data_IF_550084094337
#
_entry.id   IF_550084094337
#
_cell.length_a   1.000
_cell.length_b   1.000
_cell.length_c   1.000
_cell.angle_alpha   90.00
_cell.angle_beta   90.00
_cell.angle_gamma   90.00
#
_symmetry.space_group_name_H-M   'P 1'
#
loop_
_entity.id
_entity.type
_entity.pdbx_description
1 polymer ?
#
# COMPACT_ATOMS: atom_id res chain seq x y z
N UNK A 1 7.15 6.97 -22.02
CA UNK A 1 6.10 5.76 -21.13
C UNK A 1 5.39 6.02 -19.66
N UNK A 2 4.24 5.86 -19.47
CA UNK A 2 3.64 5.59 -17.95
C UNK A 2 5.04 5.07 -17.04
N UNK A 3 5.31 5.26 -15.91
CA UNK A 3 5.91 4.66 -15.02
C UNK A 3 5.20 3.13 -14.64
N UNK A 4 5.80 2.17 -14.31
CA UNK A 4 5.84 1.30 -13.47
C UNK A 4 6.15 2.02 -11.87
N UNK A 5 4.46 1.37 -11.03
CA UNK A 5 4.60 1.48 -9.50
C UNK A 5 4.28 0.63 -8.49
N UNK A 6 4.07 1.49 -7.61
CA UNK A 6 3.97 -0.03 -6.08
C UNK A 6 2.70 1.42 -5.63
N UNK A 7 1.30 -0.02 -5.56
CA UNK A 7 0.03 1.18 -5.58
C UNK A 7 0.06 0.96 -3.63
N UNK A 8 -0.19 2.15 -3.07
CA UNK A 8 -0.18 1.79 -1.76
C UNK A 8 -1.61 1.99 -1.39
N UNK A 9 -2.53 1.49 -0.70
CA UNK A 9 -3.82 1.50 -0.20
C UNK A 9 -4.41 2.89 1.26
N UNK A 10 -3.79 3.96 0.29
CA UNK A 10 -4.59 5.10 1.31
C UNK A 10 -5.82 5.11 1.66
N UNK A 11 -6.93 4.12 1.01
CA UNK A 11 -7.84 4.59 1.74
C UNK A 11 -8.41 3.60 2.71
N UNK A 12 -7.37 2.24 2.51
CA UNK A 12 -7.66 1.34 3.73
C UNK A 12 -6.29 2.00 4.78
N UNK A 13 -5.31 2.84 4.21
CA UNK A 13 -4.66 3.00 5.69
C UNK A 13 -5.56 4.26 6.42
N UNK A 14 -5.90 5.00 6.42
CA UNK A 14 -6.97 5.97 6.51
C UNK A 14 -8.03 5.22 7.61
N UNK A 15 -8.91 4.66 7.08
CA UNK A 15 -9.91 3.30 8.26
C UNK A 15 -9.24 2.98 8.80
N UNK A 16 -8.13 2.26 8.49
CA UNK A 16 -7.44 1.63 9.93
C UNK A 16 -6.80 2.69 11.20
N UNK A 17 -5.80 3.93 10.35
CA UNK A 17 -6.06 4.84 11.20
C UNK A 17 -7.38 5.52 12.55
N UNK A 18 -8.63 5.58 11.51
CA UNK A 18 -9.46 5.91 11.92
C UNK A 18 -10.15 5.00 13.01
N UNK A 19 -10.40 3.69 12.99
CA UNK A 19 -10.36 2.63 13.39
C UNK A 19 -9.33 2.83 14.92
N UNK A 20 -8.30 2.67 14.78
CA UNK A 20 -7.68 2.78 15.72
C UNK A 20 -8.00 3.71 17.22
N UNK A 21 -7.72 4.89 16.10
CA UNK A 21 -8.10 6.31 17.28
C UNK A 21 -9.52 5.90 17.85
N UNK A 22 -10.49 5.57 16.96
CA UNK A 22 -12.08 5.23 17.99
C UNK A 22 -11.59 4.48 18.88
N UNK A 23 -11.15 2.89 18.26
CA UNK A 23 -10.91 2.17 19.92
C UNK A 23 -9.62 2.26 21.14
N UNK A 24 -8.90 3.56 21.04
CA UNK A 24 -8.10 3.86 21.88
C UNK A 24 -8.75 4.90 22.71
N UNK A 25 -9.97 5.82 22.54
CA UNK A 25 -10.72 6.45 22.82
C UNK A 25 -11.92 5.23 23.55
N UNK A 26 -12.10 4.03 22.96
CA UNK A 26 -13.39 3.30 23.38
C UNK A 26 -12.55 2.27 24.67
N UNK A 27 -10.62 1.94 24.41
CA UNK A 27 -10.43 0.99 25.06
C UNK A 27 -8.89 1.83 25.94
N UNK A 28 -8.62 2.46 26.54
CA UNK A 28 -7.75 3.43 26.59
C UNK A 28 -6.74 2.48 27.18
N UNK A 29 -6.98 1.46 27.67
CA UNK A 29 -5.29 0.87 28.25
C UNK A 29 -5.10 -0.67 27.45
N UNK A 30 -5.95 -0.87 26.53
CA UNK A 30 -5.52 -1.75 25.72
C UNK A 30 -3.88 -1.71 24.97
N UNK A 31 -3.34 -2.48 24.83
CA UNK A 31 -2.36 -2.96 24.60
C UNK A 31 -1.99 -2.12 22.61
N UNK A 32 -1.11 -1.50 22.27
CA UNK A 32 -0.76 -1.37 20.80
C UNK A 32 -1.11 -2.07 19.61
N UNK A 33 -1.87 -1.66 19.01
CA UNK A 33 -2.38 -2.79 17.90
C UNK A 33 -1.51 -2.27 16.47
N UNK A 34 -0.98 -2.41 15.71
CA UNK A 34 -0.35 -3.20 14.09
C UNK A 34 -1.09 -3.16 13.31
N UNK A 35 -1.75 -2.47 12.15
CA UNK A 35 -2.10 -2.88 11.08
C UNK A 35 -1.12 -3.65 9.87
N UNK A 36 -0.88 -4.18 9.11
CA UNK A 36 -0.34 -4.86 8.41
C UNK A 36 -1.34 -4.39 6.37
N UNK A 37 -0.86 -3.44 5.53
CA UNK A 37 -1.36 -3.49 4.40
C UNK A 37 -0.70 -4.44 3.39
N UNK A 38 -1.94 -4.49 2.52
CA UNK A 38 -0.99 -5.05 0.99
C UNK A 38 -0.70 -4.05 0.02
N UNK A 39 0.45 -3.95 -0.53
CA UNK A 39 0.49 -2.82 -1.55
C UNK A 39 0.50 -3.75 -2.75
N UNK A 40 0.31 -2.98 -4.07
CA UNK A 40 -0.16 -3.84 -5.19
C UNK A 40 1.22 -3.25 -6.19
N UNK A 41 1.78 -3.88 -7.25
CA UNK A 41 2.72 -3.67 -8.22
C UNK A 41 1.67 -3.47 -9.56
N UNK A 42 1.50 -2.18 -10.03
CA UNK A 42 1.19 -2.06 -11.27
C UNK A 42 2.57 -1.75 -12.03
N UNK A 43 2.57 -2.90 -13.55
CA UNK A 43 3.42 -2.83 -14.22
C UNK A 43 3.21 -2.08 -15.43
N UNK A 44 3.91 -1.70 -16.44
CA UNK A 44 3.97 -0.66 -17.14
C UNK A 44 5.00 -0.87 -18.41
N UNK A 45 5.06 -0.58 -19.31
CA UNK A 45 5.90 -0.56 -20.33
C UNK A 45 7.33 0.09 -20.18
N UNK A 46 7.45 1.06 -19.10
CA UNK A 46 8.62 1.25 -18.07
C UNK A 46 9.36 0.52 -17.80
N UNK A 47 9.28 -0.68 -17.42
CA UNK A 47 9.76 -1.65 -16.66
C UNK A 47 9.80 -2.79 -17.67
N UNK A 48 9.34 -3.12 -18.53
CA UNK A 48 9.77 -4.22 -19.73
C UNK A 48 11.22 -3.75 -20.18
N UNK A 49 11.82 -5.16 -19.80
CA UNK A 49 13.54 -5.19 -20.17
C UNK A 49 13.33 -6.45 -21.24
N UNK A 50 13.73 -6.22 -22.46
CA UNK A 50 14.23 -6.67 -23.27
C UNK A 50 12.89 -6.94 -24.64
N UNK A 51 13.36 -5.61 -25.62
CA UNK A 51 12.16 -6.01 -27.21
C UNK A 51 13.13 -5.48 -27.85
N UNK A 52 14.07 -6.72 -28.01
CA UNK A 52 14.76 -7.27 -29.60
C UNK A 52 15.55 -5.75 -30.27
N UNK A 53 16.63 -5.88 -30.28
CA UNK A 53 18.03 -5.60 -31.20
C UNK A 53 18.88 -6.15 -30.67
N UNK A 54 19.30 -7.34 -31.36
CA UNK A 54 19.84 -8.62 -31.54
C UNK A 54 19.46 -10.22 -32.14
N UNK A 55 19.38 -9.53 -33.51
CA UNK A 55 19.45 -10.88 -34.45
C UNK A 55 19.68 -10.03 -36.02
#
# INVERSE_FOLDING_TARGET
PELSSVRVPVPDMAREAVDALIRRLEEPDSAPRHARLATSLIVRDSSRVGGGAGS
#
